data_IF_063999030875
#
_entry.id   IF_063999030875
#
_cell.length_a   1.000
_cell.length_b   1.000
_cell.length_c   1.000
_cell.angle_alpha   90.00
_cell.angle_beta   90.00
_cell.angle_gamma   90.00
#
_symmetry.space_group_name_H-M   'P 1'
#
loop_
_entity.id
_entity.type
_entity.pdbx_description
1 polymer ?
#
# COMPACT_ATOMS: atom_id res chain seq x y z
N UNK A 1 6.31 -8.13 -9.92
CA UNK A 1 5.29 -9.20 -8.70
C UNK A 1 3.88 -8.75 -8.16
N UNK A 2 3.71 -7.67 -7.63
CA UNK A 2 2.84 -7.48 -7.69
C UNK A 2 1.36 -7.70 -8.92
N UNK A 3 2.11 -6.59 -9.77
CA UNK A 3 1.05 -6.80 -10.86
C UNK A 3 0.47 -7.98 -11.42
N UNK A 4 1.06 -9.58 -11.00
CA UNK A 4 0.85 -10.44 -11.28
C UNK A 4 -0.26 -11.43 -10.24
N UNK A 5 -0.41 -10.40 -9.14
CA UNK A 5 -1.32 -10.78 -8.20
C UNK A 5 -2.80 -10.34 -8.02
N UNK A 6 -3.71 -11.28 -8.04
CA UNK A 6 -4.87 -10.78 -7.80
C UNK A 6 -5.41 -10.00 -6.67
N UNK A 7 -4.81 -10.12 -5.48
CA UNK A 7 -5.20 -10.00 -4.40
C UNK A 7 -3.76 -9.13 -3.51
N UNK A 8 -2.78 -8.15 -4.13
CA UNK A 8 -1.94 -8.02 -3.63
C UNK A 8 -1.92 -7.12 -2.12
N UNK A 9 -0.70 -7.87 -1.42
CA UNK A 9 -0.83 -6.73 0.16
C UNK A 9 0.89 -6.58 0.27
N UNK A 10 0.43 -5.34 0.50
CA UNK A 10 1.77 -4.67 0.76
C UNK A 10 2.24 -4.20 2.62
N UNK A 11 3.08 -4.95 3.09
CA UNK A 11 3.25 -5.04 4.76
C UNK A 11 4.48 -3.93 4.85
N UNK A 12 4.32 -3.19 5.51
CA UNK A 12 5.27 -2.31 5.90
C UNK A 12 5.63 -1.73 4.68
N UNK A 13 5.38 -0.76 3.61
CA UNK A 13 6.21 -0.83 2.75
C UNK A 13 7.01 1.04 2.59
N UNK A 14 7.69 0.59 1.60
CA UNK A 14 8.36 2.34 1.45
C UNK A 14 7.50 3.51 0.96
N UNK A 15 7.90 4.31 1.39
CA UNK A 15 7.32 5.67 0.60
C UNK A 15 7.19 5.69 -1.14
N UNK A 16 8.11 5.34 -1.60
CA UNK A 16 8.29 4.90 -3.03
C UNK A 16 7.61 3.92 -3.72
N UNK A 17 7.14 3.00 -2.81
CA UNK A 17 6.36 1.56 -2.57
C UNK A 17 5.12 2.41 -3.15
N UNK A 18 4.81 2.60 -2.10
CA UNK A 18 3.16 3.33 -1.73
C UNK A 18 3.13 4.28 -2.87
N UNK A 19 3.76 5.13 -3.32
CA UNK A 19 3.52 5.96 -4.46
C UNK A 19 3.36 5.12 -5.68
N UNK A 20 4.26 4.26 -6.49
CA UNK A 20 4.54 3.42 -7.70
C UNK A 20 3.05 2.60 -7.20
N UNK A 21 2.54 2.25 -6.42
CA UNK A 21 1.36 1.53 -5.92
C UNK A 21 0.05 2.71 -6.39
N UNK A 22 0.00 3.43 -5.96
CA UNK A 22 -0.95 4.72 -5.97
C UNK A 22 -0.67 5.07 -7.79
N UNK A 23 0.39 5.37 -8.22
CA UNK A 23 0.62 5.93 -9.34
C UNK A 23 0.31 4.93 -10.50
N UNK A 24 -0.29 3.90 -10.18
CA UNK A 24 -0.80 2.82 -11.28
C UNK A 24 -1.94 2.32 -10.76
N UNK A 25 -2.99 2.54 -11.81
CA UNK A 25 -4.07 2.30 -11.67
C UNK A 25 -4.74 0.62 -11.03
N UNK A 26 -3.97 -0.02 -12.29
CA UNK A 26 -4.08 -1.97 -11.45
C UNK A 26 -3.81 -1.93 -10.29
N UNK A 27 -2.96 -1.53 -9.99
CA UNK A 27 -2.11 -1.45 -8.64
C UNK A 27 -2.75 -1.13 -7.34
N UNK A 28 -3.37 0.09 -7.90
CA UNK A 28 -3.85 1.05 -6.84
C UNK A 28 -5.64 0.38 -6.25
N UNK A 29 -6.17 -0.41 -7.45
CA UNK A 29 -7.49 -0.99 -7.03
C UNK A 29 -7.58 -2.16 -6.75
N UNK A 30 -6.42 -2.94 -6.62
CA UNK A 30 -6.26 -4.45 -6.44
C UNK A 30 -5.07 -4.47 -4.98
N UNK A 31 -4.40 -3.47 -4.50
CA UNK A 31 -3.82 -3.62 -3.08
C UNK A 31 -3.61 -3.05 -2.08
N UNK A 32 -3.52 -3.98 -1.15
CA UNK A 32 -3.65 -3.59 0.13
C UNK A 32 -2.42 -3.33 0.62
N UNK A 33 -2.45 -1.80 1.47
CA UNK A 33 -1.53 -1.52 2.58
C UNK A 33 -1.70 -2.08 3.98
N UNK A 34 -0.94 -2.72 4.34
CA UNK A 34 -1.13 -3.00 5.95
C UNK A 34 0.24 -2.11 6.72
N UNK A 35 0.13 -1.51 7.54
CA UNK A 35 0.94 -0.95 7.97
C UNK A 35 0.58 -1.25 10.10
N UNK A 36 1.93 -2.25 9.95
CA UNK A 36 2.31 -2.13 12.01
C UNK A 36 2.72 -1.12 12.34
N UNK A 37 1.91 -0.76 13.45
CA UNK A 37 2.59 0.32 14.39
C UNK A 37 2.24 0.40 15.94
N UNK A 38 3.34 0.17 16.77
CA UNK A 38 3.49 -0.29 17.93
C UNK A 38 2.83 -1.32 18.20
N UNK A 39 1.22 -1.79 19.08
CA UNK A 39 0.47 -2.30 19.48
C UNK A 39 -0.89 -2.66 18.37
N UNK A 40 -0.78 -2.28 17.11
CA UNK A 40 -1.81 -1.59 16.44
C UNK A 40 -1.52 -2.14 14.49
N UNK A 41 -2.15 -2.99 14.15
CA UNK A 41 -2.55 -3.26 12.50
C UNK A 41 -3.53 -2.54 11.72
N UNK A 42 -3.04 -1.59 10.61
CA UNK A 42 -3.68 -0.49 10.07
C UNK A 42 -4.10 -1.14 8.65
N UNK A 43 -5.17 -1.19 8.35
CA UNK A 43 -5.33 -1.85 6.92
C UNK A 43 -6.32 -1.29 5.92
N UNK A 44 -5.30 -0.56 5.15
CA UNK A 44 -5.41 0.80 4.15
C UNK A 44 -5.48 0.76 2.51
N UNK A 45 -6.59 1.04 1.97
CA UNK A 45 -6.54 1.16 0.91
C UNK A 45 -5.43 2.09 -0.10
N UNK A 46 -4.55 1.40 -1.33
CA UNK A 46 -4.18 2.13 -1.95
C UNK A 46 -4.02 3.60 -1.87
N UNK A 47 -4.96 3.85 -2.15
CA UNK A 47 -4.96 5.48 -1.90
C UNK A 47 -5.37 6.37 -0.44
N UNK A 48 -4.14 6.13 0.26
CA UNK A 48 -4.16 7.10 1.34
C UNK A 48 -2.96 8.04 1.54
N UNK A 49 -3.44 8.80 2.25
CA UNK A 49 -2.72 10.24 2.26
C UNK A 49 -1.54 9.84 2.93
N UNK A 50 -0.12 10.26 2.42
CA UNK A 50 1.28 10.34 3.27
C UNK A 50 1.11 11.89 3.70
N UNK A 51 1.66 12.01 4.96
CA UNK A 51 1.68 13.13 5.66
C UNK A 51 3.80 13.32 5.86
N UNK A 52 3.92 14.04 5.51
CA UNK A 52 5.28 14.60 5.83
C UNK A 52 5.33 15.48 7.16
N UNK A 53 6.16 14.94 8.44
CA UNK A 53 6.25 15.88 9.55
C UNK A 53 7.94 15.86 9.72
#
# INVERSE_FOLDING_TARGET
>A
MLKLTGNSIAINPTKELVNTIKDDIELRDKTNIIVERKDIVYSLNADVQIIEV
#
